data_IF_090520639230
#
_entry.id   IF_090520639230
#
_cell.length_a   1.000
_cell.length_b   1.000
_cell.length_c   1.000
_cell.angle_alpha   90.00
_cell.angle_beta   90.00
_cell.angle_gamma   90.00
#
_symmetry.space_group_name_H-M   'P 1'
#
loop_
_entity.id
_entity.type
_entity.pdbx_description
1 polymer ?
#
# COMPACT_ATOMS: atom_id res chain seq x y z
N UNK A 1 -25.45 -8.60 20.32
CA UNK A 1 -24.61 -7.72 19.87
C UNK A 1 -24.64 -7.74 18.36
N UNK A 2 -25.18 -6.93 17.85
CA UNK A 2 -25.61 -7.02 16.64
C UNK A 2 -24.82 -6.86 15.39
N UNK A 3 -24.30 -7.65 14.77
CA UNK A 3 -23.82 -8.03 13.50
C UNK A 3 -24.33 -6.53 12.68
N UNK A 4 -24.91 -5.80 12.81
CA UNK A 4 -25.52 -4.46 11.84
C UNK A 4 -24.87 -3.96 11.52
N UNK A 5 -23.47 -3.57 11.61
CA UNK A 5 -23.12 -2.63 11.42
C UNK A 5 -21.33 -3.01 10.64
N UNK A 6 -21.96 -4.04 10.29
CA UNK A 6 -20.40 -4.32 9.04
C UNK A 6 -20.05 -3.64 8.12
N UNK A 7 -19.06 -2.60 8.45
CA UNK A 7 -18.89 -1.88 6.90
C UNK A 7 -17.90 -2.77 6.22
N UNK A 8 -18.05 -3.25 5.22
CA UNK A 8 -16.53 -3.40 3.99
C UNK A 8 -16.16 -1.93 3.61
N UNK A 9 -14.61 -1.95 3.70
CA UNK A 9 -14.01 -0.74 3.19
C UNK A 9 -13.24 -0.87 2.10
N UNK A 10 -13.22 -0.97 0.71
CA UNK A 10 -12.22 -0.99 -0.17
C UNK A 10 -11.19 0.52 0.03
N UNK A 11 -9.77 0.49 0.16
CA UNK A 11 -9.20 1.32 -0.43
C UNK A 11 -7.77 1.11 -0.93
N UNK A 12 -7.62 2.28 -1.30
CA UNK A 12 -6.32 1.69 -2.40
C UNK A 12 -5.09 1.59 -1.21
N UNK A 13 -3.92 0.99 -1.50
CA UNK A 13 -3.12 0.46 -0.43
C UNK A 13 -1.58 0.32 -1.20
N UNK A 14 -0.46 0.31 -0.81
CA UNK A 14 0.60 0.24 -1.31
C UNK A 14 0.97 -1.27 -0.71
N UNK A 15 1.75 -2.27 -1.56
CA UNK A 15 2.46 -3.16 -1.48
C UNK A 15 4.13 -3.07 -1.71
N UNK A 16 4.91 -3.29 -0.57
CA UNK A 16 6.00 -3.73 -0.87
C UNK A 16 6.58 -4.65 -1.76
N UNK A 17 6.94 -4.45 -2.60
CA UNK A 17 7.61 -5.94 -3.88
C UNK A 17 8.38 -6.66 -2.82
N UNK A 18 9.29 -6.08 -2.22
CA UNK A 18 10.68 -6.76 -1.35
C UNK A 18 10.02 -7.54 0.12
N UNK A 19 9.24 -7.23 0.76
CA UNK A 19 8.91 -7.38 2.13
C UNK A 19 7.35 -8.00 1.87
N UNK A 20 6.64 -7.64 0.76
CA UNK A 20 5.17 -7.94 0.91
C UNK A 20 4.36 -7.24 1.87
N UNK A 21 5.04 -6.42 2.66
CA UNK A 21 4.33 -5.84 3.54
C UNK A 21 3.20 -4.65 2.96
N UNK A 22 2.10 -4.56 3.20
CA UNK A 22 0.43 -3.57 3.03
C UNK A 22 0.72 -2.36 3.66
N UNK A 23 0.76 -1.29 3.44
CA UNK A 23 0.33 -0.60 4.27
C UNK A 23 -0.76 0.49 3.75
N UNK A 24 -1.52 1.19 4.35
CA UNK A 24 -2.31 2.45 3.71
C UNK A 24 -1.45 3.73 4.57
N UNK A 25 -1.50 4.76 3.27
CA UNK A 25 -0.81 5.27 3.29
C UNK A 25 -1.17 6.47 4.09
N UNK A 26 -0.72 7.76 5.23
CA UNK A 26 -1.50 8.56 5.81
C UNK A 26 -1.71 9.83 4.67
N UNK A 27 -3.18 9.27 3.83
CA UNK A 27 -3.60 11.03 2.88
C UNK A 27 -5.00 10.90 3.59
N UNK A 28 -5.17 11.79 3.03
CA UNK A 28 -6.66 12.33 3.23
C UNK A 28 -7.41 11.22 2.18
N UNK A 29 -8.86 11.17 2.64
CA UNK A 29 -9.85 10.23 2.12
C UNK A 29 -9.74 10.40 0.51
N UNK A 30 -9.84 11.71 0.49
CA UNK A 30 -10.08 12.28 -0.90
C UNK A 30 -9.31 11.83 -1.64
N UNK A 31 -7.33 11.46 -1.39
CA UNK A 31 -6.49 11.01 -2.16
C UNK A 31 -6.61 9.90 -2.41
N UNK A 32 -7.03 9.09 -1.18
CA UNK A 32 -7.15 7.52 -0.66
C UNK A 32 -8.06 6.81 -1.92
N UNK A 33 -9.18 7.76 -2.38
CA UNK A 33 -10.02 6.96 -3.23
C UNK A 33 -9.96 7.33 -4.92
N UNK A 34 -8.94 8.59 -5.09
CA UNK A 34 -8.12 9.42 -6.24
C UNK A 34 -7.03 9.24 -6.55
N UNK A 35 -6.48 9.65 -7.19
CA UNK A 35 -4.43 9.32 -7.95
C UNK A 35 -3.99 10.12 -6.32
N UNK A 36 -3.17 8.99 -5.77
CA UNK A 36 -2.27 9.16 -4.48
C UNK A 36 -1.09 10.05 -4.91
N UNK A 37 -1.14 11.39 -4.73
CA UNK A 37 -0.23 12.17 -5.35
C UNK A 37 1.16 11.90 -4.62
N UNK A 38 1.10 11.70 -3.31
CA UNK A 38 2.62 11.62 -2.94
C UNK A 38 3.25 9.78 -2.60
N UNK A 39 3.87 9.13 -3.62
CA UNK A 39 4.02 8.22 -3.11
C UNK A 39 5.40 8.01 -1.98
N UNK A 40 5.22 7.13 -0.64
CA UNK A 40 6.13 6.70 0.06
C UNK A 40 7.72 6.73 -1.07
N UNK A 41 9.06 7.40 -0.07
CA UNK A 41 9.76 6.80 -0.40
C UNK A 41 10.58 5.45 0.06
N UNK A 42 10.28 5.40 0.43
CA UNK A 42 10.52 4.31 1.82
C UNK A 42 9.32 3.44 2.43
N UNK A 43 9.95 1.72 2.19
CA UNK A 43 8.89 0.92 2.82
C UNK A 43 9.04 0.77 4.66
N UNK A 44 8.00 1.39 5.06
CA UNK A 44 8.01 1.52 6.72
C UNK A 44 8.38 0.54 7.22
N UNK A 45 8.31 -1.02 7.19
CA UNK A 45 8.55 -2.06 7.19
C UNK A 45 10.29 -2.75 7.28
N UNK A 46 10.63 -2.92 6.04
CA UNK A 46 11.80 -3.28 5.25
C UNK A 46 13.16 -2.34 5.16
N UNK A 47 12.48 -0.51 5.45
CA UNK A 47 13.30 0.41 5.36
C UNK A 47 13.73 0.86 3.95
N UNK A 48 13.22 -0.24 2.73
CA UNK A 48 13.77 -0.38 1.21
C UNK A 48 13.22 0.92 0.78
N UNK A 49 14.08 1.97 0.23
CA UNK A 49 13.69 2.70 -0.85
C UNK A 49 13.40 2.39 -2.25
N UNK A 50 13.73 0.94 -2.71
CA UNK A 50 13.17 0.13 -3.72
C UNK A 50 11.93 -0.78 -3.88
N UNK A 51 10.87 -0.19 -2.73
CA UNK A 51 9.62 -0.95 -2.17
C UNK A 51 8.89 -1.36 -3.53
N UNK A 52 9.19 -0.55 -4.55
CA UNK A 52 7.78 0.01 -5.52
C UNK A 52 8.26 -0.60 -6.80
N UNK A 53 9.80 -0.97 -6.56
CA UNK A 53 10.41 -1.78 -7.52
C UNK A 53 10.52 -3.49 -7.90
N UNK A 54 9.93 -3.77 -8.77
CA UNK A 54 10.00 -5.72 -9.26
C UNK A 54 11.52 -6.32 -9.19
N UNK A 55 11.84 -7.08 -8.61
CA UNK A 55 12.84 -7.66 -8.97
C UNK A 55 12.75 -8.42 -10.20
N UNK A 56 13.67 -7.74 -11.31
CA UNK A 56 13.73 -8.03 -12.34
C UNK A 56 14.20 -9.80 -12.62
N UNK A 57 12.95 -10.67 -12.64
CA UNK A 57 13.13 -11.94 -12.97
C UNK A 57 14.17 -11.94 -13.72
N UNK A 58 15.48 -12.82 -13.75
CA UNK A 58 15.81 -13.30 -15.31
C UNK A 58 15.28 -14.44 -15.53
N UNK A 59 14.92 -14.23 -16.73
CA UNK A 59 13.78 -15.19 -17.83
C UNK A 59 15.82 -16.38 -18.12
N UNK A 60 14.97 -17.68 -17.70
CA UNK A 60 15.56 -18.66 -17.97
C UNK A 60 15.49 -19.46 -19.19
#
# INVERSE_FOLDING_TARGET
>A
MDEKYKIRIEVNAFKCLRCSHKWIPRVSMEELEGDIKEKPRICPNCKSAYWDLEKKKKKK
#
